data_IF_307108711312
#
_entry.id   IF_307108711312
#
_cell.length_a   1.000
_cell.length_b   1.000
_cell.length_c   1.000
_cell.angle_alpha   90.00
_cell.angle_beta   90.00
_cell.angle_gamma   90.00
#
_symmetry.space_group_name_H-M   'P 1'
#
loop_
_entity.id
_entity.type
_entity.pdbx_description
1 polymer ?
#
# COMPACT_ATOMS: atom_id res chain seq x y z
N UNK A 1 -45.24 39.39 -21.18
CA UNK A 1 -45.41 38.11 -21.57
C UNK A 1 -44.48 37.61 -22.74
N UNK A 2 -43.07 37.24 -22.38
CA UNK A 2 -42.41 36.73 -23.05
C UNK A 2 -42.06 35.43 -22.88
N UNK A 3 -42.35 34.54 -23.46
CA UNK A 3 -42.19 33.16 -24.01
C UNK A 3 -40.75 33.07 -24.66
N UNK A 4 -40.07 32.20 -23.32
CA UNK A 4 -38.70 31.63 -23.46
C UNK A 4 -38.07 30.58 -24.67
N UNK A 5 -37.52 30.68 -25.60
CA UNK A 5 -37.38 29.41 -26.33
C UNK A 5 -36.49 28.18 -25.79
N UNK A 6 -36.90 27.61 -25.63
CA UNK A 6 -36.43 26.26 -24.76
C UNK A 6 -35.11 26.29 -25.70
N UNK A 7 -34.17 25.88 -25.37
CA UNK A 7 -32.74 25.45 -26.30
C UNK A 7 -32.91 23.93 -26.07
N UNK A 8 -32.31 23.33 -27.75
CA UNK A 8 -32.37 22.11 -28.27
C UNK A 8 -30.90 21.19 -27.02
N UNK A 9 -31.76 20.42 -26.33
CA UNK A 9 -30.45 19.66 -25.55
C UNK A 9 -30.02 18.69 -26.36
N UNK A 10 -28.81 18.56 -26.75
CA UNK A 10 -27.48 17.76 -27.43
C UNK A 10 -27.79 16.55 -26.84
N UNK A 11 -28.15 15.57 -27.54
CA UNK A 11 -28.04 14.45 -26.75
C UNK A 11 -26.56 13.82 -27.27
N UNK A 12 -25.94 13.64 -26.48
CA UNK A 12 -24.25 13.08 -26.13
C UNK A 12 -24.80 11.62 -26.46
N UNK A 13 -23.97 11.13 -26.90
CA UNK A 13 -23.78 9.64 -27.52
C UNK A 13 -22.87 9.23 -26.31
N UNK A 14 -23.67 8.24 -25.79
CA UNK A 14 -22.91 7.57 -24.77
C UNK A 14 -21.63 6.35 -26.00
N UNK A 15 -20.62 7.15 -26.07
CA UNK A 15 -19.28 5.91 -26.79
C UNK A 15 -19.48 4.68 -25.48
N UNK A 16 -19.74 3.32 -25.90
CA UNK A 16 -19.47 2.68 -24.76
C UNK A 16 -17.73 2.37 -25.18
N UNK A 17 -17.38 2.41 -24.04
CA UNK A 17 -15.83 2.45 -24.63
C UNK A 17 -15.32 1.03 -24.43
N UNK A 18 -15.50 0.31 -25.18
CA UNK A 18 -15.24 -1.10 -25.66
C UNK A 18 -13.85 -1.70 -24.72
N UNK A 19 -14.72 -2.33 -23.22
CA UNK A 19 -13.45 -2.77 -21.76
C UNK A 19 -12.68 -3.73 -22.59
N UNK A 20 -11.05 -3.70 -22.35
CA UNK A 20 -10.44 -4.23 -22.66
C UNK A 20 -10.00 -5.84 -22.41
N UNK A 21 -10.30 -6.63 -23.21
CA UNK A 21 -10.06 -8.25 -23.37
C UNK A 21 -9.12 -9.04 -22.48
N UNK A 22 -8.04 -8.70 -22.13
CA UNK A 22 -7.58 -8.81 -21.22
C UNK A 22 -7.73 -8.60 -19.61
N UNK A 23 -8.50 -7.41 -19.37
CA UNK A 23 -9.04 -6.47 -17.90
C UNK A 23 -9.53 -8.16 -17.91
N UNK A 24 -11.13 -7.97 -18.81
CA UNK A 24 -12.33 -9.04 -18.48
C UNK A 24 -11.98 -10.66 -18.05
N UNK A 25 -10.93 -10.63 -18.82
CA UNK A 25 -10.06 -11.99 -18.45
C UNK A 25 -9.42 -12.29 -17.16
N UNK A 26 -8.45 -11.58 -17.04
CA UNK A 26 -8.04 -10.95 -15.18
C UNK A 26 -9.21 -11.40 -14.74
N UNK A 27 -9.81 -10.48 -14.52
CA UNK A 27 -11.29 -10.50 -13.51
C UNK A 27 -11.80 -11.84 -13.73
N UNK A 28 -11.95 -12.71 -14.39
CA UNK A 28 -12.39 -14.25 -14.26
C UNK A 28 -11.63 -15.00 -13.91
N UNK A 29 -10.03 -15.18 -13.94
CA UNK A 29 -8.81 -15.68 -13.02
C UNK A 29 -9.01 -15.38 -11.77
N UNK A 30 -9.10 -14.28 -11.35
CA UNK A 30 -9.25 -13.68 -9.91
C UNK A 30 -10.16 -14.21 -9.17
N UNK A 31 -11.27 -14.56 -10.28
CA UNK A 31 -13.04 -15.03 -9.68
C UNK A 31 -12.79 -16.79 -9.29
N UNK A 32 -12.07 -17.18 -10.22
CA UNK A 32 -11.94 -18.86 -10.07
C UNK A 32 -10.60 -18.89 -8.85
N UNK A 33 -9.31 -17.98 -8.53
CA UNK A 33 -8.39 -17.85 -7.45
C UNK A 33 -9.38 -18.34 -6.29
N UNK A 34 -10.33 -16.96 -5.96
CA UNK A 34 -11.27 -16.64 -5.15
C UNK A 34 -12.20 -17.78 -4.66
N UNK A 35 -12.93 -18.94 -5.99
CA UNK A 35 -13.44 -19.82 -5.60
C UNK A 35 -12.57 -21.00 -5.25
N UNK A 36 -11.78 -21.14 -5.60
CA UNK A 36 -10.37 -22.38 -4.92
C UNK A 36 -9.91 -22.13 -3.64
N UNK A 37 -9.70 -21.17 -3.01
CA UNK A 37 -9.30 -20.60 -1.85
C UNK A 37 -10.35 -20.52 -0.89
N UNK A 38 -11.99 -20.14 -1.15
CA UNK A 38 -12.95 -20.90 -0.38
C UNK A 38 -13.68 -22.34 -0.33
N UNK A 39 -12.66 -23.09 -1.19
CA UNK A 39 -12.64 -24.72 -1.05
C UNK A 39 -11.76 -25.26 -0.49
N UNK A 40 -10.28 -24.12 0.30
CA UNK A 40 -9.17 -24.61 0.98
C UNK A 40 -8.03 -25.40 -0.40
N UNK A 41 -8.48 -25.29 -1.79
CA UNK A 41 -7.72 -25.83 -2.45
C UNK A 41 -6.76 -24.60 -3.03
N UNK A 42 -5.84 -24.68 -3.59
CA UNK A 42 -4.60 -24.23 -4.29
C UNK A 42 -4.90 -24.34 -5.60
N UNK A 43 -5.33 -23.59 -6.33
CA UNK A 43 -5.25 -23.46 -8.61
C UNK A 43 -3.93 -22.68 -9.03
N UNK A 44 -2.85 -23.53 -8.93
CA UNK A 44 -1.54 -23.36 -9.52
C UNK A 44 -1.57 -22.99 -11.22
N UNK A 45 -2.41 -23.50 -11.91
CA UNK A 45 -2.89 -23.01 -13.11
C UNK A 45 -3.42 -21.62 -13.42
N UNK A 46 -4.44 -21.57 -12.38
CA UNK A 46 -5.06 -19.72 -12.31
C UNK A 46 -3.69 -18.86 -11.91
N UNK A 47 -2.83 -19.35 -11.33
CA UNK A 47 -2.23 -18.48 -10.60
C UNK A 47 -1.10 -18.08 -11.77
N UNK A 48 -0.47 -18.70 -12.61
CA UNK A 48 0.38 -18.50 -13.62
C UNK A 48 -0.20 -18.33 -14.48
N UNK A 49 -1.73 -18.16 -15.18
CA UNK A 49 -2.41 -17.55 -16.31
C UNK A 49 -2.37 -16.09 -15.54
N UNK A 50 -2.78 -15.59 -14.60
CA UNK A 50 -2.82 -14.69 -13.56
C UNK A 50 -1.54 -13.73 -14.19
N UNK A 51 -0.56 -14.45 -13.61
CA UNK A 51 1.09 -13.71 -13.88
C UNK A 51 1.13 -13.33 -15.38
N UNK A 52 1.06 -14.32 -15.94
CA UNK A 52 0.75 -14.18 -17.23
C UNK A 52 -0.01 -12.80 -17.98
N UNK A 53 -0.89 -13.14 -17.70
CA UNK A 53 -2.14 -11.89 -17.95
C UNK A 53 -1.74 -10.68 -17.35
N UNK A 54 -0.72 -10.36 -15.86
CA UNK A 54 -0.36 -9.31 -15.57
C UNK A 54 0.74 -8.88 -16.62
N UNK A 55 1.84 -9.75 -16.78
CA UNK A 55 2.67 -9.74 -17.80
C UNK A 55 2.19 -8.86 -18.72
N UNK A 56 1.04 -9.11 -19.63
CA UNK A 56 0.72 -8.96 -21.29
C UNK A 56 -0.19 -7.49 -20.72
N UNK A 57 -0.85 -7.15 -19.68
CA UNK A 57 -1.18 -5.95 -19.67
C UNK A 57 -0.10 -4.96 -19.45
N UNK A 58 0.78 -5.43 -18.30
CA UNK A 58 2.06 -4.38 -18.18
C UNK A 58 3.00 -3.79 -19.84
N UNK A 59 3.00 -5.21 -20.45
CA UNK A 59 3.53 -4.49 -21.71
C UNK A 59 2.66 -3.97 -22.67
N UNK A 60 0.89 -4.20 -22.83
CA UNK A 60 -0.05 -2.84 -23.31
C UNK A 60 0.10 -1.73 -22.22
N UNK A 61 0.33 -1.15 -21.17
CA UNK A 61 0.23 -0.42 -20.30
C UNK A 61 1.72 0.72 -21.18
N UNK A 62 3.18 -0.60 -20.96
CA UNK A 62 4.02 0.04 -21.05
C UNK A 62 3.86 0.58 -22.66
N UNK A 63 3.34 0.24 -23.95
CA UNK A 63 2.90 0.23 -24.97
C UNK A 63 2.09 1.92 -24.71
N UNK A 64 1.54 1.79 -24.36
CA UNK A 64 -0.03 2.80 -24.05
C UNK A 64 0.95 3.87 -23.83
N UNK A 65 1.75 3.78 -22.51
CA UNK A 65 2.83 5.04 -22.34
C UNK A 65 3.86 5.10 -22.77
N UNK A 66 4.43 4.50 -24.06
CA UNK A 66 5.47 4.71 -25.01
C UNK A 66 5.93 6.44 -25.04
N UNK A 67 4.78 6.82 -25.31
CA UNK A 67 4.55 8.40 -25.34
C UNK A 67 5.32 8.87 -24.43
N UNK A 68 5.07 8.46 -22.90
CA UNK A 68 5.60 9.29 -22.15
C UNK A 68 7.22 8.97 -21.63
N UNK A 69 7.52 8.29 -22.38
CA UNK A 69 9.22 7.94 -22.58
C UNK A 69 9.98 9.16 -23.07
N UNK A 70 9.21 10.04 -24.69
CA UNK A 70 9.43 11.00 -24.96
C UNK A 70 9.16 12.26 -24.65
N UNK A 71 8.74 12.08 -22.94
CA UNK A 71 9.11 13.34 -22.04
C UNK A 71 10.39 13.62 -21.93
N UNK A 72 11.23 15.01 -22.12
CA UNK A 72 12.19 15.25 -21.87
C UNK A 72 12.49 14.45 -20.51
N UNK A 73 13.86 14.39 -20.04
CA UNK A 73 14.25 14.15 -18.81
C UNK A 73 14.19 15.24 -18.12
N UNK A 74 14.36 16.61 -18.07
CA UNK A 74 13.84 17.41 -17.51
C UNK A 74 12.21 17.82 -16.90
N UNK A 75 11.30 17.27 -17.57
CA UNK A 75 9.83 17.42 -17.22
C UNK A 75 9.75 16.18 -16.59
N UNK A 76 10.62 14.39 -16.56
CA UNK A 76 10.50 14.01 -15.52
C UNK A 76 11.28 14.30 -13.88
N UNK A 77 12.59 15.07 -13.94
CA UNK A 77 12.76 15.62 -13.09
C UNK A 77 12.19 16.56 -12.09
N UNK A 78 11.21 17.85 -12.90
CA UNK A 78 9.95 17.88 -12.28
C UNK A 78 8.93 17.48 -11.27
N UNK A 79 8.62 16.63 -12.55
CA UNK A 79 7.44 15.88 -12.05
C UNK A 79 7.88 15.03 -10.49
N UNK A 80 9.49 14.48 -10.45
CA UNK A 80 10.12 13.83 -9.49
C UNK A 80 10.49 14.74 -8.46
N UNK A 81 10.46 16.21 -8.42
CA UNK A 81 11.05 16.97 -7.63
C UNK A 81 10.40 17.41 -6.66
N UNK A 82 10.88 16.97 -5.33
CA UNK A 82 9.99 17.21 -4.29
C UNK A 82 9.81 18.50 -3.81
N UNK A 83 11.06 19.59 -4.43
CA UNK A 83 10.23 20.94 -4.37
C UNK A 83 9.26 21.91 -5.12
N UNK A 84 8.99 21.60 -6.34
CA UNK A 84 8.50 22.31 -6.90
C UNK A 84 6.57 22.03 -6.64
N UNK A 85 5.74 22.75 -7.36
CA UNK A 85 4.36 23.24 -6.94
C UNK A 85 3.77 22.34 -8.06
N UNK A 86 4.65 21.08 -8.43
CA UNK A 86 3.85 19.49 -8.94
C UNK A 86 4.17 19.16 -8.25
N UNK A 87 4.94 18.74 -7.60
CA UNK A 87 5.62 17.81 -6.83
C UNK A 87 4.67 16.91 -6.46
N UNK A 88 4.78 15.50 -6.73
CA UNK A 88 4.40 14.54 -6.26
C UNK A 88 4.49 14.34 -4.96
N UNK A 89 3.75 14.51 -4.01
CA UNK A 89 4.12 14.81 -2.76
C UNK A 89 4.65 13.25 -2.47
N UNK A 90 5.75 12.89 -1.23
CA UNK A 90 6.37 11.70 -1.73
C UNK A 90 5.50 10.84 -0.61
N UNK A 91 4.39 10.72 -0.54
CA UNK A 91 3.73 9.70 -0.08
C UNK A 91 2.39 9.37 -1.31
N UNK A 92 2.62 10.41 -2.36
CA UNK A 92 2.38 10.05 -3.84
C UNK A 92 3.20 9.74 -4.73
N UNK A 93 4.17 9.81 -4.52
CA UNK A 93 5.60 8.90 -5.11
C UNK A 93 5.36 7.55 -4.67
N UNK A 94 5.20 7.32 -3.68
CA UNK A 94 5.33 6.03 -3.09
C UNK A 94 4.27 5.23 -3.56
N UNK A 95 3.01 5.68 -3.49
CA UNK A 95 2.20 5.19 -4.07
C UNK A 95 2.45 4.65 -5.35
N UNK A 96 2.35 5.57 -6.65
CA UNK A 96 2.77 5.49 -7.98
C UNK A 96 4.08 4.69 -7.98
N UNK A 97 5.18 4.36 -7.04
CA UNK A 97 6.23 3.39 -6.91
C UNK A 97 5.67 1.95 -6.81
N UNK A 98 4.69 2.08 -5.92
CA UNK A 98 4.27 0.48 -5.74
C UNK A 98 3.72 -0.32 -6.61
N UNK A 99 2.71 0.92 -7.30
CA UNK A 99 1.82 0.70 -8.38
C UNK A 99 2.25 0.53 -10.47
N UNK A 100 3.16 1.58 -9.99
CA UNK A 100 3.54 1.59 -11.96
C UNK A 100 4.93 1.18 -12.41
N UNK A 101 5.33 -0.01 -12.87
CA UNK A 101 6.57 -0.62 -12.96
C UNK A 101 7.67 0.85 -13.81
N UNK A 102 6.52 1.09 -14.78
CA UNK A 102 7.12 2.27 -15.61
C UNK A 102 7.75 3.32 -14.67
N UNK A 103 7.13 4.12 -13.81
CA UNK A 103 7.36 5.30 -12.90
C UNK A 103 9.00 4.55 -12.08
N UNK A 104 9.04 3.62 -11.75
CA UNK A 104 10.13 2.62 -10.78
C UNK A 104 11.40 2.61 -12.19
N UNK A 105 11.24 2.40 -13.13
CA UNK A 105 12.28 2.20 -13.59
C UNK A 105 12.78 3.73 -14.24
N UNK A 106 11.93 4.19 -14.69
CA UNK A 106 11.70 6.30 -14.95
C UNK A 106 12.63 6.43 -13.95
N UNK A 107 12.63 6.46 -12.85
CA UNK A 107 13.18 7.29 -11.42
C UNK A 107 14.43 6.37 -10.98
N UNK A 108 14.53 4.56 -11.56
CA UNK A 108 16.12 4.40 -11.84
C UNK A 108 17.10 5.29 -12.56
N UNK A 109 16.26 5.07 -13.98
CA UNK A 109 17.00 5.91 -15.08
C UNK A 109 17.39 6.96 -15.14
N UNK A 110 16.77 7.85 -14.35
CA UNK A 110 17.68 9.08 -13.55
C UNK A 110 18.07 9.41 -12.89
N UNK A 111 18.88 8.17 -12.02
CA UNK A 111 19.84 8.06 -10.93
C UNK A 111 19.35 8.85 -9.85
N UNK A 112 17.83 9.50 -9.83
CA UNK A 112 17.20 9.70 -8.62
C UNK A 112 17.09 8.35 -7.73
N UNK A 113 17.87 8.04 -7.19
CA UNK A 113 17.29 7.02 -5.83
C UNK A 113 16.51 7.44 -5.30
N UNK A 114 15.23 7.38 -5.33
CA UNK A 114 14.18 7.43 -4.52
C UNK A 114 14.42 7.45 -3.57
N UNK A 115 14.69 8.11 -2.39
CA UNK A 115 15.24 8.36 -1.09
C UNK A 115 14.61 7.17 -0.55
N UNK A 116 15.76 6.22 -0.43
CA UNK A 116 15.20 4.62 -0.07
C UNK A 116 16.60 3.76 -0.03
N UNK A 117 17.66 4.93 -0.12
CA UNK A 117 18.74 3.82 -0.11
C UNK A 117 19.86 3.75 1.34
N UNK A 118 19.57 2.74 1.34
CA UNK A 118 20.19 2.32 2.62
C UNK A 118 21.59 1.10 2.11
N UNK A 119 22.85 1.30 2.37
CA UNK A 119 24.12 0.63 2.47
C UNK A 119 24.13 -1.01 2.99
N UNK A 120 24.03 -1.79 2.20
CA UNK A 120 24.00 -3.19 2.63
C UNK A 120 24.95 -3.42 3.56
N UNK A 121 25.83 -2.36 4.12
CA UNK A 121 27.34 -2.98 4.46
C UNK A 121 26.77 -3.23 6.37
N UNK A 122 25.60 -3.07 6.78
CA UNK A 122 25.15 -2.64 7.96
C UNK A 122 24.16 -4.11 8.74
N UNK A 123 23.96 -4.48 8.37
CA UNK A 123 22.68 -5.70 8.27
C UNK A 123 22.68 -7.33 8.89
N UNK A 124 23.45 -7.34 9.29
CA UNK A 124 23.83 -9.23 9.58
C UNK A 124 22.80 -9.34 10.67
N UNK A 125 22.03 -9.29 10.88
CA UNK A 125 21.27 -9.78 12.35
C UNK A 125 19.55 -9.98 11.79
N UNK A 126 19.30 -9.39 10.41
CA UNK A 126 17.91 -9.36 10.06
C UNK A 126 17.83 -10.01 8.93
N UNK A 127 18.05 -10.72 8.70
CA UNK A 127 18.19 -11.49 7.40
C UNK A 127 17.11 -12.33 7.31
N UNK A 128 15.62 -12.18 8.15
CA UNK A 128 14.47 -12.59 7.59
C UNK A 128 13.16 -11.68 7.87
N UNK A 129 14.14 -10.43 7.27
CA UNK A 129 12.66 -9.06 6.99
C UNK A 129 13.32 -8.42 5.16
N UNK A 130 14.36 -8.95 4.68
CA UNK A 130 14.34 -7.96 3.91
C UNK A 130 14.91 -9.51 2.36
N UNK A 131 13.28 -9.24 1.55
CA UNK A 131 13.02 -9.00 0.21
C UNK A 131 11.84 -8.37 0.15
N UNK A 132 11.53 -6.89 -0.09
CA UNK A 132 10.38 -6.34 -0.27
C UNK A 132 11.99 -5.45 -1.34
N UNK A 133 11.27 -5.46 -2.73
CA UNK A 133 12.17 -5.00 -4.07
C UNK A 133 11.11 -3.03 -4.13
N UNK A 134 10.41 -2.96 -2.67
CA UNK A 134 10.60 -1.53 -2.69
C UNK A 134 11.01 -1.19 -1.27
N UNK A 135 12.01 -0.38 -0.95
CA UNK A 135 12.99 -0.32 0.05
C UNK A 135 11.52 0.86 0.99
N UNK A 136 10.58 0.25 1.29
CA UNK A 136 9.51 0.71 2.86
C UNK A 136 10.19 -0.37 3.97
N UNK A 137 11.52 0.03 4.24
CA UNK A 137 11.93 -0.11 5.58
C UNK A 137 11.04 0.66 6.84
N UNK A 138 10.31 -0.83 7.52
CA UNK A 138 10.05 0.10 8.66
C UNK A 138 10.68 1.20 9.48
N UNK A 139 11.76 0.94 9.50
CA UNK A 139 12.88 2.24 10.56
C UNK A 139 12.76 3.42 9.52
N UNK A 140 12.60 3.29 8.38
CA UNK A 140 13.03 4.44 7.38
C UNK A 140 11.76 5.32 7.58
N UNK A 141 10.53 4.45 7.20
CA UNK A 141 9.35 4.80 7.30
C UNK A 141 9.33 5.73 8.55
N UNK A 142 9.88 4.93 9.67
CA UNK A 142 10.02 5.79 11.21
C UNK A 142 10.36 7.51 11.21
N UNK A 143 11.81 7.00 10.50
CA UNK A 143 12.65 8.33 10.43
C UNK A 143 12.02 9.10 9.65
N UNK A 144 11.52 8.67 7.96
CA UNK A 144 10.59 9.79 7.66
C UNK A 144 9.58 10.67 8.57
N UNK A 145 8.69 9.73 9.75
CA UNK A 145 7.60 10.53 9.76
C UNK A 145 8.49 11.33 11.46
N UNK A 146 9.75 10.85 12.20
CA UNK A 146 9.92 11.41 12.82
C UNK A 146 10.54 13.21 12.67
N UNK A 147 11.03 13.07 11.29
CA UNK A 147 11.95 14.31 10.44
C UNK A 147 10.20 15.10 10.45
N UNK A 148 9.43 15.00 10.47
CA UNK A 148 8.13 15.72 9.72
C UNK A 148 7.84 15.53 8.67
N UNK A 149 9.12 14.96 7.45
CA UNK A 149 9.17 15.21 6.21
C UNK A 149 8.15 14.51 5.97
N UNK A 150 7.21 13.61 6.15
CA UNK A 150 6.06 13.05 5.93
C UNK A 150 5.04 12.88 6.61
N UNK A 151 3.91 13.69 6.04
CA UNK A 151 2.37 14.11 6.62
C UNK A 151 1.58 12.34 6.60
N UNK A 152 0.93 12.33 7.94
CA UNK A 152 0.64 11.13 8.11
C UNK A 152 -0.77 11.20 6.59
N UNK A 153 -1.14 9.97 6.28
CA UNK A 153 -2.06 10.03 4.93
C UNK A 153 -3.63 10.31 5.75
N UNK A 154 -4.46 11.01 4.74
CA UNK A 154 -5.78 10.89 5.31
C UNK A 154 -6.86 9.68 4.94
N UNK A 155 -7.52 9.35 5.57
CA UNK A 155 -8.54 8.54 5.34
C UNK A 155 -9.15 8.17 3.93
N UNK A 156 -8.85 9.76 2.65
CA UNK A 156 -9.77 9.81 1.52
C UNK A 156 -8.53 9.28 0.87
N UNK A 157 -7.11 9.22 1.21
CA UNK A 157 -6.16 8.44 0.50
C UNK A 157 -5.93 6.88 0.44
N UNK A 158 -6.31 6.59 1.70
CA UNK A 158 -6.32 4.90 1.85
C UNK A 158 -7.96 5.13 1.01
N UNK A 159 -8.76 5.05 0.74
CA UNK A 159 -10.32 4.50 0.22
C UNK A 159 -9.94 5.02 -1.61
N UNK A 160 -8.95 6.07 -1.19
CA UNK A 160 -8.50 6.32 -3.28
C UNK A 160 -7.90 4.70 -3.45
N UNK A 161 -6.84 4.65 -2.65
CA UNK A 161 -5.99 3.37 -2.65
C UNK A 161 -6.79 2.20 -2.84
N UNK A 162 -8.26 2.14 -1.99
CA UNK A 162 -9.03 0.70 -2.25
C UNK A 162 -9.40 0.78 -3.61
N UNK A 163 -10.19 1.79 -3.69
CA UNK A 163 -10.74 2.10 -4.91
C UNK A 163 -9.63 2.05 -6.22
N UNK A 164 -8.90 2.45 -6.38
CA UNK A 164 -7.92 2.23 -7.81
C UNK A 164 -7.13 0.96 -8.03
N UNK A 165 -6.72 0.56 -6.71
CA UNK A 165 -5.91 -0.86 -6.91
C UNK A 165 -6.24 -1.85 -6.45
N UNK A 166 -5.68 -2.98 -6.99
CA UNK A 166 -6.96 -4.20 -6.96
C UNK A 166 -5.98 -4.81 -5.62
N UNK A 167 -6.88 -4.86 -4.20
CA UNK A 167 -6.55 -5.13 -3.29
C UNK A 167 -6.45 -6.59 -3.28
N UNK A 168 -5.26 -7.39 -2.93
CA UNK A 168 -5.02 -8.60 -2.61
C UNK A 168 -5.04 -9.13 -1.29
N UNK A 169 -6.15 -10.20 -1.38
CA UNK A 169 -6.71 -10.53 0.27
C UNK A 169 -5.34 -11.24 0.90
N UNK A 170 -5.38 -10.87 2.04
CA UNK A 170 -4.05 -11.40 3.11
C UNK A 170 -3.02 -10.57 3.38
N UNK A 171 -1.77 -11.44 3.44
CA UNK A 171 -0.47 -11.29 3.83
C UNK A 171 0.26 -11.82 2.91
N UNK A 172 0.87 -12.11 1.59
CA UNK A 172 1.65 -12.71 1.01
C UNK A 172 3.43 -12.62 1.58
N UNK A 173 3.30 -13.86 2.32
CA UNK A 173 4.49 -14.35 2.89
C UNK A 173 5.53 -14.69 1.85
N UNK A 174 5.40 -14.09 0.59
CA UNK A 174 6.98 -13.61 0.21
C UNK A 174 6.67 -12.85 -1.39
N UNK A 175 7.44 -12.12 -1.57
CA UNK A 175 7.37 -10.96 -2.56
C UNK A 175 7.11 -11.05 -3.64
N UNK A 176 5.82 -11.51 -3.76
CA UNK A 176 5.12 -11.47 -5.14
C UNK A 176 4.20 -10.03 -4.90
N UNK A 177 4.95 -8.88 -4.72
CA UNK A 177 3.67 -7.79 -5.64
C UNK A 177 3.75 -8.25 -7.00
N UNK A 178 2.51 -8.66 -7.18
CA UNK A 178 2.28 -8.45 -8.54
C UNK A 178 1.76 -7.57 -9.12
N UNK A 179 2.93 -6.87 -9.77
CA UNK A 179 2.69 -5.35 -10.65
C UNK A 179 1.41 -5.03 -10.92
N UNK A 180 1.20 -3.69 -9.78
CA UNK A 180 0.08 -2.99 -9.46
C UNK A 180 -0.72 -3.47 -8.33
N UNK A 181 -0.69 -4.42 -7.80
CA UNK A 181 -1.68 -4.75 -6.48
C UNK A 181 -0.75 -4.36 -5.05
N UNK A 182 -1.85 -4.10 -4.40
CA UNK A 182 -1.75 -3.60 -2.82
C UNK A 182 -1.87 -4.98 -2.01
N UNK A 183 -1.17 -5.60 -1.19
CA UNK A 183 -2.08 -6.06 0.36
C UNK A 183 -2.58 -5.59 1.12
N UNK A 184 -4.04 -6.38 1.51
CA UNK A 184 -4.40 -5.95 2.57
C UNK A 184 -3.88 -5.65 3.86
N UNK A 185 -3.39 -6.22 4.25
CA UNK A 185 -1.88 -6.79 5.21
C UNK A 185 -0.92 -5.41 5.25
N UNK A 186 -0.52 -4.50 3.86
CA UNK A 186 0.13 -3.64 3.57
C UNK A 186 -0.61 -2.22 4.06
N UNK A 187 -1.64 -2.20 4.05
CA UNK A 187 -3.00 -0.76 4.43
C UNK A 187 -2.80 -0.94 6.06
N UNK A 188 -3.50 -1.95 6.64
CA UNK A 188 -3.61 -2.11 7.61
C UNK A 188 -2.01 -1.97 8.57
N UNK A 189 -1.23 -2.52 8.13
CA UNK A 189 0.34 -2.31 9.04
C UNK A 189 0.41 -0.72 8.79
N UNK A 190 0.66 -0.27 7.81
CA UNK A 190 0.82 1.11 7.53
C UNK A 190 -0.10 2.02 8.20
N UNK A 191 -1.64 1.97 8.50
CA UNK A 191 -1.97 2.44 8.88
C UNK A 191 -1.88 2.79 10.72
N UNK A 192 -1.85 1.35 11.25
CA UNK A 192 -0.87 0.58 12.26
C UNK A 192 0.22 2.07 12.77
N UNK A 193 1.30 2.03 11.85
CA UNK A 193 2.47 2.85 12.03
C UNK A 193 1.94 4.26 12.00
N UNK A 194 1.04 4.54 11.41
CA UNK A 194 0.93 5.93 11.21
C UNK A 194 0.10 6.18 12.18
N UNK A 195 -0.50 5.61 13.35
CA UNK A 195 -1.35 5.89 14.74
C UNK A 195 -2.50 6.54 14.62
N UNK A 196 -2.53 6.16 13.21
CA UNK A 196 -4.42 6.50 12.70
C UNK A 196 -5.35 5.74 13.67
N UNK A 197 -5.93 5.32 14.51
CA UNK A 197 -7.04 4.66 14.83
C UNK A 197 -8.13 4.67 14.45
N UNK A 198 -8.35 5.98 13.49
CA UNK A 198 -9.73 6.12 12.65
C UNK A 198 -9.90 5.39 11.37
N UNK A 199 -8.40 5.45 10.79
CA UNK A 199 -7.97 4.18 9.29
C UNK A 199 -8.00 3.23 9.91
N UNK A 200 -7.51 2.44 10.68
CA UNK A 200 -7.63 1.22 10.99
C UNK A 200 -8.37 0.71 11.19
N UNK A 201 -9.73 1.79 12.02
CA UNK A 201 -11.33 0.85 12.18
C UNK A 201 -11.89 0.93 11.31
N UNK A 202 -11.92 1.29 10.23
CA UNK A 202 -12.44 1.62 8.80
C UNK A 202 -11.98 0.23 7.64
N UNK A 203 -10.56 0.47 7.53
CA UNK A 203 -10.08 -1.23 7.11
C UNK A 203 -10.57 -2.20 7.75
N UNK A 204 -10.30 -2.42 8.95
CA UNK A 204 -10.84 -3.94 9.40
C UNK A 204 -12.45 -3.95 9.89
N UNK A 205 -13.36 -2.85 10.23
CA UNK A 205 -14.42 -2.74 10.49
C UNK A 205 -15.79 -2.83 8.99
N UNK A 206 -15.55 -1.60 7.78
CA UNK A 206 -15.46 -1.66 7.25
C UNK A 206 -15.07 -2.78 5.70
N UNK A 207 -13.75 -2.49 5.42
CA UNK A 207 -13.60 -2.98 4.83
C UNK A 207 -13.40 -4.72 4.87
N UNK A 208 -13.16 -4.58 6.03
CA UNK A 208 -13.28 -6.15 6.45
C UNK A 208 -11.46 -6.93 6.32
N UNK A 209 -10.62 -6.22 6.79
CA UNK A 209 -9.14 -6.53 6.39
C UNK A 209 -8.78 -7.26 8.05
N UNK A 210 -8.21 -8.17 8.00
CA UNK A 210 -7.53 -8.66 8.78
C UNK A 210 -6.40 -8.30 9.73
N UNK A 211 -6.03 -8.53 10.56
CA UNK A 211 -4.80 -7.96 11.21
C UNK A 211 -3.80 -9.17 11.18
N UNK A 212 -2.56 -8.84 11.20
CA UNK A 212 -1.64 -10.15 11.28
C UNK A 212 -0.19 -9.82 12.56
N UNK A 213 0.19 -10.75 13.27
CA UNK A 213 1.60 -10.75 13.60
C UNK A 213 2.41 -9.48 13.81
N UNK A 214 2.63 -8.93 12.65
CA UNK A 214 3.03 -7.69 12.24
C UNK A 214 2.43 -6.89 12.80
N UNK A 215 1.36 -6.58 13.00
CA UNK A 215 0.32 -5.01 12.99
C UNK A 215 0.87 -4.58 13.95
N UNK A 216 0.49 -5.26 15.33
CA UNK A 216 1.19 -5.09 17.09
C UNK A 216 2.48 -4.20 16.38
N UNK A 217 3.59 -4.55 15.93
CA UNK A 217 5.11 -4.42 15.99
C UNK A 217 4.95 -2.87 15.54
N UNK A 218 3.95 -2.88 13.57
CA UNK A 218 4.30 -1.48 13.44
C UNK A 218 3.01 -0.50 14.06
N UNK A 219 2.43 -0.63 14.79
CA UNK A 219 1.75 0.01 15.71
C UNK A 219 2.72 0.45 17.04
N UNK A 220 3.56 -0.10 17.34
CA UNK A 220 3.91 0.28 18.55
C UNK A 220 5.22 0.83 18.25
N UNK A 221 5.89 0.81 16.83
CA UNK A 221 6.50 1.89 16.21
C UNK A 221 5.98 2.93 15.97
N UNK A 222 4.87 3.22 15.63
CA UNK A 222 4.01 4.31 15.40
C UNK A 222 3.84 4.60 16.80
N UNK A 223 3.84 4.05 18.14
CA UNK A 223 3.97 4.79 19.31
C UNK A 223 2.64 5.68 19.37
N UNK A 224 1.83 4.85 18.71
CA UNK A 224 0.04 5.08 19.45
C UNK A 224 -0.47 3.77 20.13
N UNK A 225 -1.00 4.45 21.57
CA UNK A 225 -1.45 3.62 22.81
C UNK A 225 -2.95 3.07 22.09
N UNK A 226 -3.30 4.08 22.07
CA UNK A 226 -4.94 3.69 21.35
C UNK A 226 -5.02 3.02 20.16
N UNK A 227 -3.71 2.33 19.26
CA UNK A 227 -4.24 1.72 18.10
C UNK A 227 -3.76 0.46 19.00
N UNK A 228 -2.83 0.57 19.69
CA UNK A 228 -2.53 -0.75 20.48
C UNK A 228 -3.37 -2.00 20.81
N UNK A 229 -4.14 -0.55 21.90
CA UNK A 229 -5.10 -1.18 22.75
C UNK A 229 -6.22 -1.37 21.69
N UNK A 230 -6.77 -0.59 20.49
CA UNK A 230 -7.53 -0.91 20.32
C UNK A 230 -7.65 -2.84 19.66
N UNK A 231 -6.05 -2.86 18.67
CA UNK A 231 -5.87 -4.09 18.33
C UNK A 231 -5.88 -5.38 19.12
N UNK A 232 -5.34 -5.53 20.69
CA UNK A 232 -5.64 -5.65 21.56
C UNK A 232 -7.55 -6.06 21.37
N UNK A 233 -7.92 -5.09 22.10
CA UNK A 233 -9.76 -4.98 21.81
C UNK A 233 -10.22 -6.43 20.68
N UNK A 234 -9.69 -5.91 19.56
CA UNK A 234 -10.45 -7.13 18.46
C UNK A 234 -9.89 -8.27 18.91
N UNK A 235 -8.53 -8.26 18.87
CA UNK A 235 -7.93 -9.51 19.42
C UNK A 235 -8.48 -10.39 20.09
N UNK A 236 -9.04 -9.83 21.70
CA UNK A 236 -9.39 -10.27 22.74
C UNK A 236 -10.64 -11.07 22.48
N UNK A 237 -11.57 -10.00 21.40
CA UNK A 237 -13.22 -10.12 21.33
C UNK A 237 -13.17 -11.16 20.36
N UNK A 238 -11.98 -11.96 19.03
CA UNK A 238 -12.21 -12.72 18.27
C UNK A 238 -12.87 -12.20 17.25
N UNK A 239 -12.69 -10.48 16.85
CA UNK A 239 -13.53 -9.70 15.77
C UNK A 239 -12.54 -9.76 14.85
N UNK A 240 -11.66 -10.38 14.30
CA UNK A 240 -10.49 -10.74 13.39
C UNK A 240 -10.44 -12.25 12.94
N UNK A 241 -11.57 -12.96 13.01
CA UNK A 241 -11.58 -14.28 12.44
C UNK A 241 -10.30 -15.54 12.68
N UNK A 242 -9.16 -15.05 13.50
CA UNK A 242 -7.73 -15.77 13.76
C UNK A 242 -8.23 -16.92 14.34
N UNK A 243 -7.58 -17.88 14.13
CA UNK A 243 -7.36 -18.77 15.38
C UNK A 243 -6.15 -18.40 16.40
N UNK A 244 -7.23 -18.79 17.29
CA UNK A 244 -6.75 -18.12 18.73
C UNK A 244 -5.26 -18.78 19.33
N UNK A 245 -4.78 -19.40 18.98
CA UNK A 245 -3.69 -21.25 19.15
C UNK A 245 -2.53 -20.35 18.51
N UNK A 246 -2.01 -19.69 17.92
CA UNK A 246 -0.54 -18.83 17.69
C UNK A 246 -0.86 -17.39 18.54
N UNK A 247 -1.02 -17.33 19.45
CA UNK A 247 -0.78 -15.71 19.59
C UNK A 247 -0.35 -16.02 21.34
N UNK A 248 0.35 -16.70 21.97
CA UNK A 248 0.17 -16.38 23.65
C UNK A 248 1.77 -16.25 23.41
N UNK A 249 2.97 -16.17 22.25
CA UNK A 249 4.29 -16.17 21.99
C UNK A 249 4.67 -14.63 21.51
N UNK A 250 3.76 -13.74 20.98
CA UNK A 250 4.21 -12.45 19.99
C UNK A 250 3.93 -11.46 21.45
N UNK A 251 2.80 -11.56 21.85
CA UNK A 251 2.36 -10.32 22.85
C UNK A 251 3.46 -9.76 24.12
N UNK A 252 3.57 -10.61 24.82
CA UNK A 252 4.77 -10.33 25.97
C UNK A 252 5.97 -9.67 25.41
N UNK A 253 6.59 -9.78 24.32
CA UNK A 253 7.65 -9.65 23.38
C UNK A 253 7.63 -8.28 22.93
N UNK A 254 6.25 -7.71 22.10
CA UNK A 254 6.45 -6.18 21.48
C UNK A 254 5.48 -5.76 22.66
N UNK A 255 4.54 -5.74 23.20
CA UNK A 255 4.56 -4.99 25.19
C UNK A 255 6.00 -4.59 25.20
N UNK A 256 6.98 -5.60 25.96
CA UNK A 256 7.90 -5.32 26.26
C UNK A 256 8.74 -4.41 25.05
N UNK A 257 8.56 -4.56 24.29
CA UNK A 257 9.39 -3.54 23.48
C UNK A 257 8.86 -2.43 23.02
N UNK A 258 7.81 -2.37 23.04
CA UNK A 258 6.84 -1.20 22.35
C UNK A 258 7.07 -0.41 24.06
N UNK A 259 6.47 -0.98 25.34
CA UNK A 259 7.09 0.09 26.40
C UNK A 259 8.51 0.42 26.72
N UNK A 260 9.22 -0.15 26.08
CA UNK A 260 11.11 0.18 26.14
C UNK A 260 11.52 1.07 25.42
N UNK A 261 10.61 1.26 23.90
CA UNK A 261 10.96 1.71 22.74
C UNK A 261 9.86 3.58 23.50
N UNK A 262 9.05 3.38 23.95
CA UNK A 262 7.86 4.56 24.55
C UNK A 262 9.19 4.88 25.58
N UNK A 263 9.35 4.48 26.71
CA UNK A 263 10.16 5.08 27.32
C UNK A 263 11.78 5.34 27.41
N UNK A 264 12.41 5.04 26.27
CA UNK A 264 13.37 5.37 25.52
C UNK A 264 12.94 6.93 24.96
N UNK A 265 11.92 6.77 24.34
CA UNK A 265 11.70 8.38 23.76
C UNK A 265 11.11 9.12 24.73
N UNK A 266 10.41 9.17 25.87
CA UNK A 266 10.27 9.66 27.03
C UNK A 266 11.65 10.73 27.59
N UNK A 267 12.40 9.69 27.75
CA UNK A 267 13.39 9.84 28.49
C UNK A 267 14.47 11.16 27.74
N UNK A 268 14.31 11.69 26.09
CA UNK A 268 14.80 12.38 25.30
C UNK A 268 14.41 13.36 25.32
N UNK A 269 13.04 14.15 25.83
CA UNK A 269 12.85 15.39 25.83
C UNK A 269 12.33 15.96 24.59
N UNK A 270 11.97 15.42 23.88
CA UNK A 270 11.33 15.76 22.86
C UNK A 270 9.99 16.34 23.31
N UNK A 271 9.53 17.58 23.55
CA UNK A 271 8.31 18.22 23.16
C UNK A 271 7.65 18.43 21.84
N UNK A 272 6.78 17.33 22.07
CA UNK A 272 5.65 17.23 20.53
C UNK A 272 4.73 18.65 20.65
N UNK A 273 4.97 19.61 19.50
CA UNK A 273 4.57 20.74 19.62
C UNK A 273 2.89 20.54 18.60
#
# INVERSE_FOLDING_TARGET
MARGAGEPSAKRAKVDEEEDPLVRRKEEVVRLLERARAKGKSNARAKKELLTLCAELEAKNEERLSHWRRLPPELWEKILDENDLLALHQNDLLALAMTCRFFRDTTKDLGKKLETSFDPEHLDHLVWLYEMETNLEPSHLLELRKSGKVESHSLDWFRWVCDTFEILPGFPLVDKRNQGAVSEGILVNYAALQSSDEILKWLIEKEGYELNEQTEFWAGMGGSLDVLEYIEFITTNGLNGHDKTKRAYTNTRVRNSATSLIGVYEGEGLQVH
#
